data_IF_136363159585
#
_entry.id   IF_136363159585
#
_cell.length_a   1.000
_cell.length_b   1.000
_cell.length_c   1.000
_cell.angle_alpha   90.00
_cell.angle_beta   90.00
_cell.angle_gamma   90.00
#
_symmetry.space_group_name_H-M   'P 1'
#
loop_
_entity.id
_entity.type
_entity.pdbx_description
1 polymer ?
#
# COMPACT_ATOMS: atom_id res chain seq x y z
N UNK A 1 -11.06 -18.11 24.23
CA UNK A 1 -9.96 -18.63 25.33
C UNK A 1 -8.79 -17.39 24.85
N UNK A 2 -8.67 -16.48 23.89
CA UNK A 2 -8.15 -15.53 24.00
C UNK A 2 -6.58 -16.12 23.40
N UNK A 3 -6.44 -17.56 22.98
CA UNK A 3 -5.44 -17.61 21.95
C UNK A 3 -5.10 -18.02 20.70
N UNK A 4 -4.39 -17.38 19.96
CA UNK A 4 -4.46 -17.62 18.25
C UNK A 4 -4.14 -19.30 18.24
N UNK A 5 -4.11 -19.81 16.40
CA UNK A 5 -3.57 -21.07 16.35
C UNK A 5 -2.35 -20.96 16.19
N UNK A 6 -1.71 -19.97 16.11
CA UNK A 6 -0.42 -20.18 15.58
C UNK A 6 0.16 -19.80 17.17
N UNK A 7 -0.22 -19.72 17.60
CA UNK A 7 0.49 -19.06 19.21
C UNK A 7 1.26 -17.78 19.52
N UNK A 8 0.72 -16.56 18.88
CA UNK A 8 1.35 -15.79 19.06
C UNK A 8 0.00 -14.40 19.99
N UNK A 9 0.32 -13.59 20.32
CA UNK A 9 -0.25 -12.91 20.95
C UNK A 9 -1.36 -12.09 20.39
N UNK A 10 -2.31 -11.64 20.88
CA UNK A 10 -3.62 -10.90 20.22
C UNK A 10 -3.12 -9.97 18.97
N UNK A 11 -2.30 -9.14 19.43
CA UNK A 11 -1.35 -7.96 19.04
C UNK A 11 -0.45 -8.07 18.35
N UNK A 12 0.24 -9.31 18.57
CA UNK A 12 1.57 -9.93 17.78
C UNK A 12 1.77 -9.86 16.01
N UNK A 13 2.44 -9.20 15.92
CA UNK A 13 3.02 -9.37 14.56
C UNK A 13 3.75 -10.30 13.87
N UNK A 14 3.31 -11.01 12.31
CA UNK A 14 4.70 -12.12 12.17
C UNK A 14 5.85 -11.20 11.86
N UNK A 15 6.94 -11.87 11.38
CA UNK A 15 7.72 -11.92 11.21
C UNK A 15 7.73 -11.38 9.57
N UNK A 16 8.46 -10.58 8.90
CA UNK A 16 7.96 -9.54 7.79
C UNK A 16 9.61 -9.79 7.37
N UNK A 17 9.64 -9.87 5.39
CA UNK A 17 11.03 -9.45 5.10
C UNK A 17 10.49 -8.98 3.77
N UNK A 18 11.94 -7.31 3.63
CA UNK A 18 11.78 -7.02 2.53
C UNK A 18 12.88 -7.21 1.49
N UNK A 19 12.44 -7.37 0.59
CA UNK A 19 13.91 -7.47 -0.57
C UNK A 19 13.57 -6.43 -1.74
N UNK A 20 14.97 -5.55 -1.61
CA UNK A 20 14.32 -4.62 -2.65
C UNK A 20 14.75 -4.70 -4.24
N UNK A 21 14.15 -3.95 -5.31
CA UNK A 21 14.62 -4.11 -6.68
C UNK A 21 14.46 -5.40 -7.31
N UNK A 22 13.34 -6.21 -6.77
CA UNK A 22 12.44 -7.62 -7.21
C UNK A 22 12.92 -7.78 -8.87
N UNK A 23 12.33 -6.07 -9.56
CA UNK A 23 11.84 -5.99 -11.24
C UNK A 23 13.08 -5.11 -11.62
N UNK A 24 13.64 -5.51 -12.52
CA UNK A 24 14.56 -4.20 -13.71
C UNK A 24 13.78 -3.63 -14.84
N UNK A 25 12.80 -3.93 -14.44
CA UNK A 25 11.50 -2.74 -15.55
C UNK A 25 10.61 -1.91 -15.04
N UNK A 26 11.00 -2.25 -13.65
CA UNK A 26 10.07 -1.14 -12.62
C UNK A 26 11.05 0.12 -12.37
N UNK A 27 10.57 1.39 -12.15
CA UNK A 27 11.56 2.06 -11.92
C UNK A 27 12.09 2.20 -10.05
N UNK A 28 10.86 1.48 -9.46
CA UNK A 28 11.00 1.01 -8.52
C UNK A 28 10.57 -0.37 -8.07
N UNK A 29 11.16 -1.45 -7.15
CA UNK A 29 10.53 -2.38 -7.35
C UNK A 29 10.43 -2.78 -5.78
N UNK A 30 9.53 -3.85 -4.79
CA UNK A 30 10.02 -4.52 -3.48
C UNK A 30 8.88 -5.96 -3.25
N UNK A 31 9.89 -7.00 -2.43
CA UNK A 31 8.56 -7.75 -2.05
C UNK A 31 8.35 -8.08 -0.78
N UNK A 32 7.55 -8.29 -0.44
CA UNK A 32 7.59 -8.03 1.05
C UNK A 32 6.86 -9.70 1.29
N UNK A 33 7.52 -10.44 2.32
CA UNK A 33 6.74 -11.76 3.00
C UNK A 33 6.21 -11.03 4.20
N UNK A 34 5.17 -11.38 4.56
CA UNK A 34 4.81 -11.43 6.56
C UNK A 34 4.29 -12.55 6.77
N UNK A 35 4.86 -13.64 6.89
CA UNK A 35 4.61 -14.79 7.62
C UNK A 35 4.81 -16.05 5.94
N UNK A 36 3.08 -16.14 5.56
CA UNK A 36 3.34 -17.04 4.72
C UNK A 36 2.82 -15.83 3.03
N UNK A 37 1.88 -14.73 3.99
CA UNK A 37 1.73 -13.63 3.11
C UNK A 37 3.00 -13.18 2.06
N UNK A 38 2.56 -13.21 0.43
CA UNK A 38 3.94 -13.05 -0.13
C UNK A 38 3.48 -11.96 -1.58
N UNK A 39 3.72 -10.47 -1.12
CA UNK A 39 3.46 -9.60 -2.54
C UNK A 39 4.92 -8.65 -3.05
N UNK A 40 4.28 -8.93 -4.18
CA UNK A 40 5.30 -7.68 -5.18
C UNK A 40 4.87 -6.89 -5.37
N UNK A 41 5.56 -5.80 -5.33
CA UNK A 41 5.09 -3.93 -5.71
C UNK A 41 5.56 -3.62 -6.90
N UNK A 42 5.32 -3.10 -7.73
CA UNK A 42 6.39 -2.63 -8.55
C UNK A 42 5.58 -0.92 -9.08
N UNK A 43 6.46 -0.33 -8.68
CA UNK A 43 6.29 1.67 -9.29
C UNK A 43 6.86 1.84 -11.11
N UNK A 44 5.64 2.10 -11.70
CA UNK A 44 6.12 2.83 -12.87
C UNK A 44 6.08 4.21 -13.04
N UNK A 45 6.94 5.08 -13.46
CA UNK A 45 6.52 6.51 -13.74
C UNK A 45 6.26 6.72 -14.93
N UNK A 46 5.27 7.08 -15.66
CA UNK A 46 5.25 7.85 -16.92
C UNK A 46 4.42 9.58 -16.58
N UNK A 47 4.18 9.71 -17.63
CA UNK A 47 3.39 11.21 -17.50
C UNK A 47 2.29 11.49 -18.16
N UNK A 48 1.46 12.01 -17.94
CA UNK A 48 -0.32 12.34 -18.28
C UNK A 48 -0.40 13.86 -18.00
N UNK A 49 -1.55 14.13 -18.24
CA UNK A 49 -2.27 15.58 -18.12
C UNK A 49 -2.50 15.08 -16.51
N UNK A 50 -2.60 16.69 -15.61
CA UNK A 50 -2.90 16.56 -14.29
C UNK A 50 -4.44 16.57 -14.58
N UNK A 51 -4.77 16.14 -12.78
CA UNK A 51 -6.31 16.51 -12.74
C UNK A 51 -6.62 17.72 -13.11
N UNK A 52 -7.95 18.18 -13.87
CA UNK A 52 -8.54 19.38 -13.65
C UNK A 52 -8.54 20.00 -12.45
N UNK A 53 -8.80 19.83 -11.29
CA UNK A 53 -9.02 20.05 -9.68
C UNK A 53 -7.84 20.46 -9.18
N UNK A 54 -6.28 19.62 -9.91
CA UNK A 54 -5.29 19.97 -9.10
C UNK A 54 -4.42 20.11 -10.60
N UNK A 55 -4.33 21.06 -11.07
CA UNK A 55 -3.05 21.62 -11.90
C UNK A 55 -1.74 22.01 -11.91
N UNK A 56 -1.61 21.65 -10.77
CA UNK A 56 0.06 21.65 -10.00
C UNK A 56 0.84 20.79 -9.65
N UNK A 57 -0.02 19.31 -9.37
CA UNK A 57 -0.16 18.55 -9.00
C UNK A 57 0.15 17.47 -9.82
N UNK A 58 1.22 16.59 -9.44
CA UNK A 58 1.63 14.88 -9.87
C UNK A 58 0.30 14.24 -9.46
N UNK A 59 0.28 12.88 -10.73
CA UNK A 59 -0.70 11.91 -10.20
C UNK A 59 -0.11 10.80 -9.66
N UNK A 60 -1.22 10.02 -9.15
CA UNK A 60 -0.78 8.76 -8.55
C UNK A 60 -1.87 7.67 -8.32
N UNK A 61 -1.48 7.09 -9.43
CA UNK A 61 -2.67 5.46 -9.08
C UNK A 61 -2.01 4.41 -8.53
N UNK A 62 -2.94 4.01 -8.15
CA UNK A 62 -2.75 2.32 -7.30
C UNK A 62 -3.53 1.47 -7.72
N UNK A 63 -3.44 0.30 -8.50
CA UNK A 63 -3.67 -1.24 -8.85
C UNK A 63 -3.31 -2.30 -8.16
N UNK A 64 -4.19 -3.14 -8.29
CA UNK A 64 -3.41 -4.22 -7.18
C UNK A 64 -4.64 -5.87 -8.62
N UNK A 65 -3.63 -6.72 -8.75
CA UNK A 65 -4.42 -7.82 -9.15
C UNK A 65 -4.54 -8.95 -8.28
N UNK A 66 -5.52 -9.65 -7.87
CA UNK A 66 -5.56 -10.65 -7.37
C UNK A 66 -6.08 -11.67 -7.83
N UNK A 67 -5.23 -12.69 -8.34
CA UNK A 67 -5.19 -14.08 -9.04
C UNK A 67 -4.99 -14.92 -8.29
N UNK A 68 -5.80 -16.14 -9.00
CA UNK A 68 -6.17 -17.47 -8.46
C UNK A 68 -4.81 -18.40 -7.91
N UNK A 69 -3.39 -17.94 -8.84
CA UNK A 69 -2.29 -18.17 -7.92
C UNK A 69 -1.83 -17.81 -6.89
N UNK A 70 -2.38 -16.57 -6.29
CA UNK A 70 -2.53 -16.23 -4.49
C UNK A 70 -3.21 -17.15 -3.96
N UNK A 71 -4.41 -17.46 -4.04
CA UNK A 71 -5.47 -17.89 -3.40
C UNK A 71 -6.42 -18.74 -4.16
N UNK A 72 -7.25 -19.69 -3.88
CA UNK A 72 -8.31 -20.34 -4.23
C UNK A 72 -9.94 -19.30 -4.43
N UNK A 73 -9.82 -17.97 -3.89
CA UNK A 73 -10.82 -17.25 -3.49
C UNK A 73 -10.84 -15.97 -4.81
N UNK A 74 -9.47 -16.37 -4.95
CA UNK A 74 -9.20 -15.28 -6.33
C UNK A 74 -9.83 -15.96 -7.56
N UNK A 75 -11.24 -15.30 -8.09
CA UNK A 75 -11.39 -15.80 -9.14
C UNK A 75 -10.81 -15.15 -10.62
N UNK A 76 -10.99 -16.04 -11.42
CA UNK A 76 -10.69 -14.97 -12.89
C UNK A 76 -12.09 -14.16 -13.46
N UNK A 77 -11.69 -13.00 -13.77
CA UNK A 77 -12.99 -12.42 -14.13
C UNK A 77 -12.96 -10.77 -13.70
N UNK A 78 -14.04 -9.93 -14.01
CA UNK A 78 -14.02 -8.66 -13.36
C UNK A 78 -13.64 -8.47 -11.84
N UNK A 79 -12.96 -7.22 -11.72
CA UNK A 79 -12.47 -7.43 -10.39
C UNK A 79 -13.57 -7.57 -8.97
N UNK A 80 -13.13 -8.16 -8.55
CA UNK A 80 -14.47 -8.29 -6.71
C UNK A 80 -14.20 -6.87 -6.26
N UNK A 81 -14.93 -7.09 -4.93
CA UNK A 81 -14.79 -6.12 -4.22
C UNK A 81 -12.89 -6.25 -3.67
N UNK A 82 -12.56 -7.18 -3.12
CA UNK A 82 -11.28 -7.36 -2.79
C UNK A 82 -10.48 -6.48 -3.45
N UNK A 83 -10.39 -6.86 -4.96
CA UNK A 83 -9.53 -6.51 -5.82
C UNK A 83 -10.12 -4.63 -5.95
N UNK A 84 -10.94 -3.92 -5.54
CA UNK A 84 -11.10 -2.66 -5.56
C UNK A 84 -10.50 -1.92 -4.24
N UNK A 85 -10.58 -2.80 -3.19
CA UNK A 85 -10.30 -2.55 -1.50
C UNK A 85 -8.76 -2.40 -1.45
N UNK A 86 -8.56 -3.07 -1.67
CA UNK A 86 -6.75 -3.37 -1.34
C UNK A 86 -5.89 -2.29 -2.03
N UNK A 87 -6.28 -1.82 -3.26
CA UNK A 87 -5.66 -0.63 -3.84
C UNK A 87 -5.83 0.72 -3.79
N UNK A 88 -7.26 0.76 -3.11
CA UNK A 88 -7.47 1.77 -2.20
C UNK A 88 -7.62 2.36 -1.35
N UNK A 89 -7.18 1.26 -0.25
CA UNK A 89 -6.49 1.36 0.91
C UNK A 89 -5.20 1.70 1.15
N UNK A 90 -4.61 1.22 0.25
CA UNK A 90 -2.89 1.61 -0.37
C UNK A 90 -2.91 2.68 -0.99
N UNK A 91 -3.92 3.28 -1.49
CA UNK A 91 -3.46 4.32 -2.40
C UNK A 91 -3.66 5.87 -0.79
N UNK A 92 -4.76 5.71 0.13
CA UNK A 92 -5.83 6.47 0.86
C UNK A 92 -4.36 6.13 1.69
N UNK A 93 -3.97 5.62 2.42
CA UNK A 93 -2.73 5.58 3.22
C UNK A 93 -1.31 5.77 2.66
N UNK A 94 -1.07 6.17 1.53
CA UNK A 94 0.15 6.71 1.28
C UNK A 94 -0.10 8.38 0.86
N UNK A 95 -1.36 8.42 -0.08
CA UNK A 95 -2.16 9.86 -0.53
C UNK A 95 -1.99 11.03 0.30
N UNK A 96 -2.54 10.01 1.61
CA UNK A 96 -3.20 11.54 2.41
C UNK A 96 -1.67 11.30 3.74
N UNK A 97 -1.02 10.80 3.56
CA UNK A 97 0.50 10.74 4.62
C UNK A 97 1.41 12.02 3.84
N UNK A 98 1.30 12.96 3.01
CA UNK A 98 2.01 13.48 2.21
C UNK A 98 3.82 12.60 2.17
N UNK A 99 3.98 11.82 1.88
CA UNK A 99 4.92 11.07 1.40
C UNK A 99 5.72 11.52 0.07
N UNK A 100 4.81 11.80 -0.64
CA UNK A 100 5.17 12.22 -2.11
C UNK A 100 5.10 13.87 -2.09
N UNK A 101 5.68 14.17 -2.69
CA UNK A 101 5.91 16.15 -3.23
C UNK A 101 4.85 15.56 -4.34
N UNK A 102 3.79 16.27 -4.45
CA UNK A 102 3.26 15.92 -5.95
C UNK A 102 3.05 17.16 -7.00
N UNK A 103 3.52 18.19 -5.93
CA UNK A 103 4.17 19.85 -6.56
C UNK A 103 5.39 19.45 -7.19
N UNK A 104 6.43 18.93 -7.19
CA UNK A 104 7.81 18.82 -7.73
C UNK A 104 7.26 17.59 -8.57
N UNK A 105 6.18 16.88 -8.91
CA UNK A 105 6.27 16.07 -9.88
C UNK A 105 5.49 16.97 -10.80
N UNK A 106 5.46 18.07 -11.12
CA UNK A 106 5.24 18.91 -12.04
C UNK A 106 5.75 19.28 -13.65
N UNK A 107 5.85 18.99 -14.49
CA UNK A 107 6.83 19.18 -15.66
C UNK A 107 6.89 20.50 -16.23
N UNK A 108 5.08 20.58 -16.46
CA UNK A 108 4.44 21.98 -17.38
C UNK A 108 2.91 22.10 -16.25
N UNK A 109 2.81 23.19 -15.72
CA UNK A 109 1.53 23.42 -15.03
C UNK A 109 0.63 23.36 -16.25
N UNK A 110 -0.38 22.87 -15.54
CA UNK A 110 -1.59 22.84 -16.20
C UNK A 110 -1.81 21.86 -17.27
N UNK A 111 0.07 20.92 -18.15
CA UNK A 111 -0.26 20.69 -18.68
C UNK A 111 0.47 18.86 -18.55
N UNK A 112 1.20 19.17 -18.17
CA UNK A 112 2.47 17.90 -18.30
C UNK A 112 2.71 17.31 -16.92
N UNK A 113 2.73 16.60 -16.34
CA UNK A 113 3.16 16.22 -15.24
C UNK A 113 3.64 14.61 -14.70
N UNK A 114 4.85 14.00 -13.91
CA UNK A 114 4.78 13.15 -13.66
C UNK A 114 3.37 11.89 -13.12
N UNK A 115 3.02 10.89 -13.77
CA UNK A 115 2.20 9.91 -12.77
C UNK A 115 2.60 8.65 -12.33
N UNK A 116 2.66 8.35 -11.11
CA UNK A 116 3.58 7.60 -10.47
C UNK A 116 2.32 6.32 -10.05
N UNK A 117 2.64 5.13 -10.47
CA UNK A 117 1.63 4.37 -10.61
C UNK A 117 2.62 2.88 -9.99
N UNK A 118 1.83 2.41 -8.90
CA UNK A 118 1.77 1.34 -7.74
C UNK A 118 1.17 0.24 -8.30
N UNK A 119 1.94 -0.74 -8.86
CA UNK A 119 0.82 -1.87 -9.30
C UNK A 119 1.72 -3.00 -8.16
N UNK A 120 0.14 -3.71 -7.85
CA UNK A 120 0.34 -4.80 -6.10
C UNK A 120 -0.17 -5.92 -6.99
N UNK A 121 1.02 -7.04 -6.76
CA UNK A 121 0.64 -8.46 -6.96
C UNK A 121 0.89 -9.37 -5.77
N UNK A 122 -0.30 -9.68 -5.13
CA UNK A 122 -0.09 -10.95 -4.05
C UNK A 122 0.19 -12.14 -4.94
N UNK A 123 1.01 -12.91 -4.65
CA UNK A 123 2.07 -14.16 -5.12
C UNK A 123 1.26 -15.44 -4.07
N UNK A 124 1.03 -15.07 -2.72
CA UNK A 124 0.46 -15.82 -1.51
C UNK A 124 -0.15 -15.19 -0.51
N UNK A 125 -1.23 -15.57 -0.39
CA UNK A 125 -2.82 -15.09 0.40
C UNK A 125 -2.43 -15.97 1.64
N UNK A 126 -1.96 -15.43 2.81
CA UNK A 126 -2.29 -16.03 3.86
C UNK A 126 -2.59 -14.91 5.33
N UNK A 127 -3.55 -14.40 4.39
CA UNK A 127 -3.76 -13.15 5.39
C UNK A 127 -3.10 -11.83 5.73
N UNK A 128 -4.11 -10.67 5.70
CA UNK A 128 -3.14 -9.66 6.05
C UNK A 128 -2.49 -8.79 4.97
N UNK A 129 -3.72 -9.01 3.20
CA UNK A 129 -2.61 -8.52 2.29
C UNK A 129 -2.39 -7.20 2.31
N UNK A 130 -3.47 -5.99 2.75
CA UNK A 130 -3.17 -4.36 2.83
C UNK A 130 -1.95 -4.27 3.94
N UNK A 131 -1.64 -4.51 4.77
CA UNK A 131 -0.97 -4.26 5.20
C UNK A 131 0.81 -4.55 4.64
N UNK A 132 0.87 -5.76 4.23
CA UNK A 132 1.94 -6.01 3.25
C UNK A 132 1.83 -5.52 2.27
N UNK A 133 1.06 -4.89 1.76
CA UNK A 133 1.08 -4.60 0.24
C UNK A 133 1.21 -2.75 0.94
N UNK A 134 0.87 -2.30 1.52
CA UNK A 134 1.40 -0.65 1.91
C UNK A 134 2.82 -0.93 2.47
N UNK A 135 3.50 -1.88 2.96
CA UNK A 135 4.71 -2.30 3.32
C UNK A 135 5.91 -2.26 2.27
N UNK A 136 4.81 -2.79 0.93
CA UNK A 136 6.19 -2.95 0.02
C UNK A 136 5.80 -1.90 -1.20
N UNK A 137 4.46 -1.17 -1.24
CA UNK A 137 4.82 -0.05 -1.71
C UNK A 137 5.49 1.52 -1.34
N UNK A 138 5.10 1.39 0.10
CA UNK A 138 6.36 1.91 0.74
C UNK A 138 7.82 1.72 -0.06
N UNK A 139 8.13 0.49 0.60
CA UNK A 139 9.73 0.41 -0.19
C UNK A 139 9.85 0.35 -1.54
N UNK A 140 9.05 -0.04 -2.08
CA UNK A 140 8.87 0.21 -3.86
C UNK A 140 9.26 1.60 -3.67
N UNK A 141 8.40 2.64 -3.59
CA UNK A 141 8.62 4.12 -3.76
C UNK A 141 10.13 4.56 -3.11
N UNK A 142 10.50 4.30 -2.38
CA UNK A 142 11.47 4.34 -1.20
C UNK A 142 13.22 4.15 -2.42
N UNK A 143 12.53 3.01 -3.16
CA UNK A 143 13.99 2.51 -4.09
C UNK A 143 13.40 3.29 -5.99
N UNK A 144 12.24 4.02 -5.70
CA UNK A 144 11.94 4.83 -6.80
C UNK A 144 12.33 5.59 -7.45
N UNK A 145 13.16 5.74 -8.84
CA UNK A 145 13.71 6.95 -9.51
C UNK A 145 12.57 7.49 -10.81
N UNK A 146 12.79 8.47 -10.97
CA UNK A 146 12.00 9.43 -11.84
C UNK A 146 12.62 9.25 -13.36
N UNK A 147 11.96 9.04 -14.65
CA UNK A 147 12.70 8.66 -15.80
C UNK A 147 13.52 10.15 -16.37
N UNK A 148 14.64 9.97 -17.34
CA UNK A 148 15.24 11.74 -17.36
C UNK A 148 14.17 11.22 -19.46
N UNK A 149 14.06 12.56 -19.34
CA UNK A 149 13.46 12.41 -20.84
C UNK A 149 14.44 13.30 -21.89
N UNK A 150 14.48 12.70 -22.76
CA UNK A 150 15.02 13.12 -24.06
C UNK A 150 14.84 14.38 -24.68
N UNK A 151 15.49 15.08 -25.81
CA UNK A 151 15.26 16.25 -26.57
C UNK A 151 13.71 16.34 -26.97
N UNK A 152 13.47 14.95 -27.43
CA UNK A 152 12.14 15.12 -27.91
C UNK A 152 10.95 15.16 -26.79
N UNK A 153 11.29 15.44 -25.22
CA UNK A 153 10.07 15.48 -24.17
C UNK A 153 9.67 13.65 -24.04
N UNK A 154 10.42 12.81 -24.89
CA UNK A 154 10.07 11.31 -24.46
C UNK A 154 10.80 10.82 -22.99
N UNK A 155 10.43 9.47 -22.58
CA UNK A 155 11.37 8.78 -21.48
C UNK A 155 12.12 8.22 -22.32
N UNK A 156 13.47 8.46 -22.20
CA UNK A 156 14.70 7.69 -22.13
C UNK A 156 15.08 6.51 -21.59
N UNK A 157 14.79 5.34 -21.92
CA UNK A 157 15.00 3.99 -21.58
C UNK A 157 16.43 3.78 -21.48
N UNK A 158 17.09 4.20 -22.34
CA UNK A 158 18.64 3.83 -22.27
C UNK A 158 19.32 4.37 -21.79
N UNK A 159 18.83 5.30 -20.84
CA UNK A 159 19.84 6.13 -19.81
C UNK A 159 19.37 5.45 -18.56
N UNK A 160 20.20 5.40 -17.80
CA UNK A 160 20.36 5.12 -16.20
C UNK A 160 19.71 6.09 -15.81
N UNK A 161 18.30 5.90 -15.01
CA UNK A 161 17.76 6.88 -13.96
C UNK A 161 18.55 7.42 -12.42
N UNK A 162 18.91 8.66 -12.48
CA UNK A 162 19.70 8.97 -11.45
C UNK A 162 18.70 9.56 -10.21
N UNK A 163 17.86 10.30 -10.67
CA UNK A 163 17.17 11.20 -10.09
C UNK A 163 15.95 10.34 -9.54
N UNK A 164 16.00 10.17 -7.75
CA UNK A 164 15.17 10.09 -6.30
C UNK A 164 13.71 10.29 -7.27
N UNK A 165 12.42 9.80 -7.06
CA UNK A 165 11.36 10.41 -6.75
C UNK A 165 11.07 11.20 -5.28
N UNK A 166 10.67 12.40 -5.47
CA UNK A 166 10.55 13.41 -4.54
C UNK A 166 9.16 12.84 -3.64
N UNK A 167 10.56 12.34 -2.13
CA UNK A 167 9.80 11.73 -0.96
C UNK A 167 10.10 12.69 -0.25
N UNK A 168 9.29 12.72 1.37
CA UNK A 168 9.60 12.66 2.48
C UNK A 168 10.80 12.04 3.33
N UNK A 169 11.57 12.75 4.00
CA UNK A 169 12.43 11.70 4.71
C UNK A 169 11.80 10.98 5.63
N UNK A 170 11.13 11.90 6.57
CA UNK A 170 10.46 11.40 7.98
C UNK A 170 9.31 10.72 7.76
N UNK A 171 8.49 11.27 6.90
CA UNK A 171 6.87 10.65 6.76
C UNK A 171 7.09 8.88 5.85
N UNK A 172 6.36 8.15 6.93
CA UNK A 172 6.82 6.65 6.36
C UNK A 172 4.94 5.84 6.85
N UNK A 173 4.43 6.14 5.86
CA UNK A 173 2.86 5.63 5.86
C UNK A 173 2.48 4.25 6.24
N UNK A 174 2.48 3.41 7.04
CA UNK A 174 1.90 2.27 6.88
C UNK A 174 0.43 1.76 7.05
N UNK A 175 -0.04 0.92 6.65
CA UNK A 175 -1.40 -0.16 7.35
C UNK A 175 -1.42 -0.90 8.40
N UNK A 176 -2.56 -0.34 9.22
CA UNK A 176 -2.84 -1.49 10.61
C UNK A 176 -4.00 -1.28 10.83
N UNK A 177 -4.16 -3.28 10.20
CA UNK A 177 -5.61 -3.93 10.02
C UNK A 177 -5.58 -4.72 11.19
N UNK A 178 -6.69 -4.41 12.49
CA UNK A 178 -7.43 -4.85 13.61
C UNK A 178 -8.45 -5.57 12.94
N UNK A 179 -8.78 -7.06 13.53
CA UNK A 179 -9.90 -7.71 13.18
C UNK A 179 -10.68 -8.08 14.81
N UNK A 180 -11.92 -8.09 14.58
CA UNK A 180 -12.55 -8.44 15.57
C UNK A 180 -12.90 -9.86 15.28
N UNK A 181 -12.59 -10.65 16.73
CA UNK A 181 -13.36 -12.07 16.46
C UNK A 181 -13.84 -12.35 17.82
N UNK A 182 -15.20 -12.19 17.83
CA UNK A 182 -16.18 -12.17 18.95
C UNK A 182 -15.59 -10.87 19.97
N UNK A 183 -15.27 -11.07 21.15
CA UNK A 183 -15.22 -9.93 21.67
C UNK A 183 -13.51 -9.82 21.66
N UNK A 184 -13.23 -10.21 20.61
CA UNK A 184 -11.16 -9.95 20.96
C UNK A 184 -10.96 -9.40 19.59
N UNK A 185 -10.03 -8.34 19.61
CA UNK A 185 -9.17 -7.44 18.82
C UNK A 185 -7.84 -7.98 18.58
N UNK A 186 -7.58 -8.92 17.20
CA UNK A 186 -6.29 -9.46 16.64
C UNK A 186 -5.52 -8.32 15.67
N UNK A 187 -4.45 -8.55 15.83
CA UNK A 187 -3.51 -8.33 14.76
C UNK A 187 -2.96 -8.71 13.66
N UNK A 188 -2.80 -8.03 12.56
CA UNK A 188 -1.92 -9.42 11.54
C UNK A 188 -3.15 -10.35 11.69
N UNK A 189 -3.90 -10.83 11.10
CA UNK A 189 -4.60 -12.19 10.65
C UNK A 189 -3.78 -13.17 10.12
N UNK A 190 -3.37 -14.64 10.52
CA UNK A 190 -3.78 -15.34 9.34
C UNK A 190 -5.29 -15.62 8.22
N UNK A 191 -5.16 -16.41 7.67
CA UNK A 191 -6.23 -16.44 6.31
C UNK A 191 -7.75 -17.17 7.01
N UNK A 192 -7.21 -17.70 8.03
CA UNK A 192 -8.23 -18.29 9.07
C UNK A 192 -8.85 -17.59 9.96
N UNK A 193 -8.06 -16.52 10.57
CA UNK A 193 -8.68 -15.65 11.59
C UNK A 193 -9.57 -14.55 11.04
N UNK A 194 -8.69 -13.95 9.27
CA UNK A 194 -10.16 -13.37 8.27
C UNK A 194 -10.94 -13.98 8.19
N UNK A 195 -11.04 -14.93 7.94
CA UNK A 195 -12.63 -15.56 7.61
C UNK A 195 -13.72 -16.08 8.62
N UNK A 196 -12.76 -16.20 9.91
CA UNK A 196 -13.61 -16.04 11.22
C UNK A 196 -13.98 -15.13 12.04
N UNK A 197 -13.32 -14.03 11.20
CA UNK A 197 -13.71 -12.36 11.82
C UNK A 197 -14.83 -11.87 11.09
N UNK A 198 -15.81 -10.89 12.34
CA UNK A 198 -16.48 -10.10 12.10
C UNK A 198 -16.92 -9.02 11.70
N UNK A 199 -15.73 -7.92 11.86
CA UNK A 199 -15.08 -7.17 11.24
C UNK A 199 -14.26 -6.43 11.63
N UNK A 200 -13.40 -5.64 10.42
CA UNK A 200 -12.14 -5.07 10.54
C UNK A 200 -12.57 -3.58 10.48
N UNK A 201 -10.99 -3.01 10.75
CA UNK A 201 -10.78 -1.99 10.61
C UNK A 201 -9.29 -1.40 10.37
N UNK A 202 -9.25 -0.87 9.36
CA UNK A 202 -7.51 -0.45 9.01
C UNK A 202 -7.92 0.93 8.68
N UNK A 203 -6.14 1.30 9.79
CA UNK A 203 -5.69 2.60 9.52
C UNK A 203 -4.50 2.97 8.75
N UNK A 204 -4.27 3.85 8.14
CA UNK A 204 -3.38 4.55 7.75
C UNK A 204 -2.69 5.36 8.62
N UNK A 205 -1.29 4.88 8.94
CA UNK A 205 -0.75 5.96 9.96
C UNK A 205 0.41 6.09 9.54
N UNK A 206 0.45 7.48 10.02
CA UNK A 206 2.15 7.79 9.50
C UNK A 206 2.64 8.44 10.69
N UNK A 207 4.13 8.70 10.90
CA UNK A 207 4.54 9.24 11.37
C UNK A 207 5.07 11.06 11.05
N UNK A 208 4.57 12.02 12.14
CA UNK A 208 5.26 13.42 11.20
C UNK A 208 5.65 14.31 12.46
N UNK A 209 6.69 14.79 12.53
CA UNK A 209 6.81 15.69 14.07
C UNK A 209 7.53 15.21 15.22
N UNK A 210 7.71 13.79 15.12
CA UNK A 210 7.52 12.86 16.50
C UNK A 210 5.95 12.33 16.40
N UNK A 211 4.82 12.71 16.17
CA UNK A 211 3.72 12.41 16.52
C UNK A 211 3.02 11.17 15.28
N UNK A 212 2.39 10.59 15.77
CA UNK A 212 1.43 9.75 15.10
C UNK A 212 0.04 10.63 14.26
N UNK A 213 0.04 10.51 13.00
CA UNK A 213 -1.22 11.08 12.27
C UNK A 213 -1.65 9.62 11.76
N UNK A 214 -2.98 9.92 11.54
CA UNK A 214 -3.73 9.02 11.36
C UNK A 214 -4.67 9.51 10.11
N UNK A 215 -3.86 8.97 8.92
CA UNK A 215 -4.15 9.63 7.45
C UNK A 215 -5.31 8.71 6.95
N UNK A 216 -5.60 7.88 6.77
CA UNK A 216 -6.83 6.75 7.01
C UNK A 216 -7.46 6.12 7.71
N UNK A 217 -8.87 5.96 7.72
CA UNK A 217 -9.54 4.88 8.48
C UNK A 217 -10.62 4.25 7.77
N UNK A 218 -10.72 2.80 7.38
CA UNK A 218 -12.09 2.43 6.90
C UNK A 218 -12.14 1.34 7.60
N UNK A 219 -13.47 1.11 8.26
CA UNK A 219 -14.11 -0.41 8.28
C UNK A 219 -14.97 -1.38 7.40
N UNK A 220 -15.01 -2.22 7.66
CA UNK A 220 -15.85 -2.94 7.26
C UNK A 220 -16.44 -4.30 8.07
N UNK A 221 -17.70 -4.97 7.87
CA UNK A 221 -18.05 -5.82 8.34
C UNK A 221 -19.41 -5.46 9.31
N UNK A 222 -20.13 -5.93 10.23
CA UNK A 222 -21.40 -5.55 11.07
C UNK A 222 -20.97 -5.34 12.23
N UNK A 223 -20.42 -5.79 12.71
CA UNK A 223 -20.01 -5.42 14.49
C UNK A 223 -18.80 -4.15 14.50
N UNK A 224 -19.50 -3.93 15.42
CA UNK A 224 -19.06 -1.83 16.26
C UNK A 224 -17.95 -2.36 16.42
N UNK A 225 -17.17 -1.50 16.64
CA UNK A 225 -15.87 -1.24 17.60
C UNK A 225 -16.58 0.10 18.65
N UNK A 226 -16.02 -0.04 19.66
CA UNK A 226 -16.27 0.84 20.57
C UNK A 226 -15.30 1.94 20.52
N UNK A 227 -15.60 3.07 21.34
CA UNK A 227 -14.57 4.00 21.98
C UNK A 227 -13.45 3.53 22.15
N UNK A 228 -13.38 2.90 23.24
CA UNK A 228 -12.71 2.15 24.43
C UNK A 228 -11.54 1.35 23.13
N UNK A 229 -12.32 0.26 22.46
CA UNK A 229 -11.35 -0.32 21.57
C UNK A 229 -10.44 0.22 20.76
N UNK A 230 -11.01 1.61 19.85
CA UNK A 230 -10.52 2.31 19.16
C UNK A 230 -9.13 3.07 19.78
N UNK A 231 -9.17 3.49 20.59
CA UNK A 231 -7.95 3.92 21.66
C UNK A 231 -7.13 3.38 22.00
N UNK A 232 -7.28 2.02 22.05
CA UNK A 232 -6.59 0.50 22.54
C UNK A 232 -5.76 0.88 21.17
N UNK A 233 -6.30 0.91 20.28
CA UNK A 233 -5.72 0.40 18.78
C UNK A 233 -4.36 1.59 18.18
N UNK A 234 -4.92 2.40 18.90
CA UNK A 234 -4.58 4.12 18.83
C UNK A 234 -2.88 4.22 19.27
#
# INVERSE_FOLDING_TARGET
EGKRFDSRELLDFREFEVTYDVSNKAEGSARVRLGKTDVVVGIKVGFGEPYPDSPDKGNLAVSGDLLPLASPRFESGPPGFDSIELPRLVDRAIRESGMIDFEKLVIEKGKKVWSVNIDIYPINDDGNLIDAATIGAVAALKRCFIPELNDDGKIDYEKKFTKKLHLSKEIFPLSFSFYKVGDSIILDPTREEEEASDAKITFGISKKDGENMVNSCQKKGEMPFTSEEIEKMM
#
